data_IF_379911897467
#
_entry.id   IF_379911897467
#
_cell.length_a   1.000
_cell.length_b   1.000
_cell.length_c   1.000
_cell.angle_alpha   90.00
_cell.angle_beta   90.00
_cell.angle_gamma   90.00
#
_symmetry.space_group_name_H-M   'P 1'
#
loop_
_entity.id
_entity.type
_entity.pdbx_description
1 polymer ?
#
# COMPACT_ATOMS: atom_id res chain seq x y z
N UNK A 1 -1.03 44.43 49.20
CA UNK A 1 -2.21 43.45 49.85
C UNK A 1 -1.93 42.46 48.33
N UNK A 2 -2.03 41.27 48.84
CA UNK A 2 -3.20 40.90 49.60
C UNK A 2 -4.94 40.10 48.76
N UNK A 3 -4.95 38.65 48.88
CA UNK A 3 -5.93 38.19 48.50
C UNK A 3 -6.25 38.25 46.23
N UNK A 4 -6.25 36.77 46.55
CA UNK A 4 -6.89 35.63 46.52
C UNK A 4 -8.63 35.47 45.78
N UNK A 5 -8.82 34.34 44.85
CA UNK A 5 -10.01 33.71 44.74
C UNK A 5 -10.11 33.29 43.03
N UNK A 6 -9.69 32.26 42.55
CA UNK A 6 -10.20 31.16 42.31
C UNK A 6 -11.68 31.00 41.57
N UNK A 7 -11.59 30.63 40.36
CA UNK A 7 -12.51 29.78 39.62
C UNK A 7 -11.92 29.56 38.18
N UNK A 8 -11.76 27.82 38.29
CA UNK A 8 -12.58 26.57 37.58
C UNK A 8 -13.48 26.95 36.79
N UNK A 9 -12.68 26.55 35.80
CA UNK A 9 -13.69 25.95 34.14
C UNK A 9 -13.06 24.75 33.50
N UNK A 10 -13.63 23.59 34.31
CA UNK A 10 -13.05 22.67 33.62
C UNK A 10 -13.73 22.44 32.33
N UNK A 11 -13.46 22.43 30.81
CA UNK A 11 -13.33 21.63 29.32
C UNK A 11 -12.47 20.61 28.97
N UNK A 12 -12.86 19.27 29.71
CA UNK A 12 -12.12 18.22 29.10
C UNK A 12 -12.37 17.90 27.74
N UNK A 13 -11.21 18.51 26.23
CA UNK A 13 -11.49 18.07 25.51
C UNK A 13 -10.11 17.68 25.27
N UNK A 14 -10.16 16.18 25.44
CA UNK A 14 -9.65 14.95 24.88
C UNK A 14 -10.08 14.76 23.19
N UNK A 15 -9.00 15.53 22.29
CA UNK A 15 -9.16 14.87 21.18
C UNK A 15 -9.06 13.32 21.36
N UNK A 16 -9.84 12.61 21.20
CA UNK A 16 -10.12 11.15 21.01
C UNK A 16 -9.12 10.99 19.90
N UNK A 17 -8.09 9.59 19.94
CA UNK A 17 -7.28 9.75 18.82
C UNK A 17 -8.36 8.23 18.05
N UNK A 18 -9.17 9.18 17.10
CA UNK A 18 -9.55 8.30 16.09
C UNK A 18 -8.27 7.08 15.69
N UNK A 19 -7.96 6.09 16.39
CA UNK A 19 -7.45 5.00 15.91
C UNK A 19 -8.36 4.38 14.60
N UNK A 20 -7.47 5.32 13.12
CA UNK A 20 -7.59 4.75 12.07
C UNK A 20 -6.60 3.33 12.43
N UNK A 21 -7.67 1.97 12.58
CA UNK A 21 -7.90 0.93 11.78
C UNK A 21 -7.42 0.77 10.95
N UNK A 22 -5.93 1.21 10.33
CA UNK A 22 -5.00 1.44 9.26
C UNK A 22 -4.73 -0.09 9.32
N UNK A 23 -5.46 -1.17 8.41
CA UNK A 23 -5.09 -2.38 8.50
C UNK A 23 -3.28 -2.87 8.34
N UNK A 24 -3.01 -3.94 9.46
CA UNK A 24 -1.69 -4.03 9.68
C UNK A 24 -0.93 -4.10 8.48
N UNK A 25 0.08 -2.96 8.34
CA UNK A 25 0.89 -3.00 6.73
C UNK A 25 1.23 -4.19 6.84
N UNK A 26 1.38 -4.77 5.59
CA UNK A 26 2.04 -6.71 4.82
C UNK A 26 2.90 -6.39 5.06
N UNK A 27 3.99 -4.82 5.47
CA UNK A 27 5.42 -5.25 5.49
C UNK A 27 5.69 -6.27 6.60
N UNK A 28 4.84 -6.54 7.85
CA UNK A 28 5.49 -7.46 8.88
C UNK A 28 5.46 -8.79 8.73
N UNK A 29 4.63 -9.14 7.73
CA UNK A 29 4.27 -10.75 7.06
C UNK A 29 5.56 -11.54 6.23
N UNK A 30 6.35 -10.38 5.51
CA UNK A 30 7.33 -11.15 4.88
C UNK A 30 8.67 -10.64 5.59
N UNK A 31 8.67 -10.68 6.88
CA UNK A 31 9.97 -11.37 7.79
C UNK A 31 10.06 -12.92 8.26
N UNK A 32 10.68 -13.50 7.84
CA UNK A 32 11.03 -14.64 8.57
C UNK A 32 11.89 -15.08 9.58
N UNK A 33 11.25 -15.30 10.59
CA UNK A 33 12.21 -16.06 11.73
C UNK A 33 13.00 -17.50 11.38
N UNK A 34 13.83 -17.23 10.42
CA UNK A 34 15.02 -17.92 10.41
C UNK A 34 16.55 -18.33 11.81
N UNK A 35 16.07 -17.78 12.95
CA UNK A 35 17.24 -17.90 14.21
C UNK A 35 17.03 -19.39 14.38
N UNK A 36 16.21 -20.10 14.55
CA UNK A 36 16.56 -21.28 14.80
C UNK A 36 17.00 -22.78 13.71
N UNK A 37 16.97 -22.17 12.30
CA UNK A 37 17.43 -22.96 11.27
C UNK A 37 18.68 -23.08 11.26
N UNK A 38 19.68 -24.48 10.87
CA UNK A 38 20.43 -24.46 10.74
C UNK A 38 21.25 -23.72 9.68
N UNK A 39 22.76 -23.56 9.70
CA UNK A 39 23.42 -22.67 8.59
C UNK A 39 23.47 -23.44 7.37
N UNK A 40 23.26 -24.65 7.30
CA UNK A 40 23.48 -25.37 6.22
C UNK A 40 21.71 -26.55 6.10
N UNK A 41 21.24 -26.72 5.01
CA UNK A 41 20.08 -27.15 4.65
C UNK A 41 20.64 -29.22 4.48
N UNK A 42 20.22 -29.78 5.60
CA UNK A 42 20.39 -31.12 6.21
C UNK A 42 19.38 -31.77 5.64
N UNK A 43 18.32 -31.09 5.77
CA UNK A 43 16.87 -32.53 5.52
C UNK A 43 16.25 -31.53 3.93
N UNK A 44 15.02 -32.11 3.88
CA UNK A 44 14.23 -31.91 2.88
C UNK A 44 13.40 -30.65 2.95
N UNK A 45 12.74 -30.57 4.30
CA UNK A 45 12.32 -29.68 4.71
C UNK A 45 12.81 -28.36 4.93
N UNK A 46 14.31 -28.06 5.19
CA UNK A 46 15.23 -27.14 5.32
C UNK A 46 16.08 -26.64 3.86
N UNK A 47 16.19 -27.74 2.82
CA UNK A 47 16.29 -27.37 1.42
C UNK A 47 15.15 -26.85 0.94
N UNK A 48 13.79 -27.01 1.47
CA UNK A 48 12.27 -26.32 0.58
C UNK A 48 12.44 -24.63 1.16
N UNK A 49 12.72 -24.55 2.66
CA UNK A 49 12.90 -23.54 3.36
C UNK A 49 13.93 -22.21 2.92
N UNK A 50 14.69 -22.95 2.91
CA UNK A 50 16.15 -22.14 1.92
C UNK A 50 15.88 -21.76 1.08
N UNK A 51 15.16 -22.80 -0.15
CA UNK A 51 15.05 -22.55 -1.28
C UNK A 51 14.18 -21.51 -1.84
N UNK A 52 12.81 -21.37 -1.30
CA UNK A 52 11.41 -20.39 -1.02
C UNK A 52 12.13 -19.45 -0.28
N UNK A 53 13.19 -19.08 0.88
CA UNK A 53 13.69 -17.71 1.11
C UNK A 53 14.08 -17.18 0.07
N UNK A 54 15.34 -18.09 -0.58
CA UNK A 54 15.86 -17.53 -1.67
C UNK A 54 15.71 -16.87 -2.82
N UNK A 55 14.53 -17.56 -3.51
CA UNK A 55 13.85 -16.82 -4.38
C UNK A 55 12.36 -16.01 -4.15
N UNK A 56 11.92 -16.11 -2.98
CA UNK A 56 10.70 -14.83 -2.16
C UNK A 56 10.90 -13.60 -3.25
N UNK A 57 9.52 -13.29 -3.62
CA UNK A 57 10.08 -11.78 -4.30
C UNK A 57 8.67 -11.04 -2.99
N UNK A 58 9.45 -10.14 -2.63
CA UNK A 58 8.85 -8.68 -1.73
C UNK A 58 7.23 -8.41 -2.72
N UNK A 59 6.40 -9.07 -1.81
CA UNK A 59 4.80 -8.52 -2.18
C UNK A 59 4.07 -10.04 -2.62
N UNK A 60 4.98 -11.06 -2.69
CA UNK A 60 4.52 -12.63 -2.90
C UNK A 60 3.55 -13.06 -1.80
N UNK A 61 2.73 -12.49 -1.22
CA UNK A 61 2.09 -12.58 0.02
C UNK A 61 1.46 -14.15 -0.10
N UNK A 62 1.43 -15.15 -1.10
CA UNK A 62 1.39 -16.30 -1.49
C UNK A 62 2.61 -17.26 -0.80
N UNK A 63 3.50 -17.18 -1.35
CA UNK A 63 5.09 -17.39 -1.24
C UNK A 63 5.65 -17.18 0.40
N UNK A 64 5.16 -15.99 0.99
CA UNK A 64 5.08 -15.87 2.28
C UNK A 64 4.79 -16.97 3.02
N UNK A 65 2.80 -16.63 2.47
CA UNK A 65 2.22 -17.72 3.35
C UNK A 65 2.62 -18.95 3.68
N UNK A 66 3.52 -19.56 2.61
CA UNK A 66 3.48 -20.74 2.05
C UNK A 66 5.55 -20.91 2.87
N UNK A 67 5.88 -20.31 3.24
CA UNK A 67 7.21 -20.28 3.74
C UNK A 67 6.98 -20.46 5.43
N UNK A 68 5.78 -19.41 5.48
CA UNK A 68 5.95 -19.44 7.22
C UNK A 68 5.18 -20.49 7.77
N UNK A 69 4.29 -21.31 6.53
CA UNK A 69 3.77 -22.83 7.30
C UNK A 69 4.82 -23.65 7.27
N UNK A 70 6.10 -23.76 6.12
CA UNK A 70 6.94 -24.79 6.31
C UNK A 70 7.78 -24.38 7.87
N UNK A 71 8.31 -23.13 8.14
CA UNK A 71 8.45 -22.68 9.58
C UNK A 71 8.24 -23.15 10.60
N UNK A 72 6.89 -23.22 10.84
CA UNK A 72 5.64 -23.74 11.45
C UNK A 72 6.53 -25.25 11.90
N UNK A 73 6.02 -26.17 10.71
CA UNK A 73 6.48 -27.38 10.69
C UNK A 73 7.90 -27.61 11.31
N UNK A 74 8.53 -27.10 10.83
CA UNK A 74 9.90 -27.19 11.15
C UNK A 74 10.38 -26.97 12.87
N UNK A 75 9.77 -25.66 13.53
CA UNK A 75 9.79 -25.81 14.55
C UNK A 75 8.98 -26.74 15.51
N UNK A 76 7.76 -26.81 14.88
CA UNK A 76 6.91 -27.89 15.71
C UNK A 76 7.84 -28.97 15.45
N UNK A 77 8.83 -29.70 14.78
CA UNK A 77 9.54 -30.96 14.73
C UNK A 77 10.46 -30.84 15.68
N UNK A 78 10.87 -29.21 16.31
CA UNK A 78 11.94 -29.01 17.33
C UNK A 78 11.46 -29.21 18.46
N UNK A 79 9.95 -29.17 18.73
CA UNK A 79 9.82 -28.53 19.85
C UNK A 79 9.36 -27.07 20.43
N UNK A 80 9.80 -26.51 19.64
CA UNK A 80 9.54 -25.06 19.87
C UNK A 80 8.29 -24.77 19.37
N UNK A 81 7.39 -25.30 20.45
CA UNK A 81 5.61 -24.73 19.62
C UNK A 81 5.53 -22.97 19.75
N UNK A 82 6.09 -22.23 20.57
CA UNK A 82 5.30 -21.01 20.40
C UNK A 82 6.33 -20.00 18.92
N UNK A 83 7.26 -20.42 18.53
CA UNK A 83 7.91 -20.07 17.58
C UNK A 83 6.81 -20.59 16.04
N UNK A 84 6.38 -21.88 16.35
CA UNK A 84 5.38 -22.41 15.21
C UNK A 84 4.33 -21.74 15.36
N UNK A 85 3.66 -21.86 16.06
CA UNK A 85 1.96 -20.90 16.14
C UNK A 85 2.35 -19.48 15.55
N UNK A 86 3.74 -18.70 16.20
CA UNK A 86 3.33 -17.72 15.31
C UNK A 86 3.99 -17.60 14.17
N UNK A 87 4.90 -18.62 13.60
CA UNK A 87 4.69 -18.84 12.56
C UNK A 87 3.25 -19.04 11.61
N UNK A 88 2.66 -19.94 12.19
CA UNK A 88 1.10 -20.45 11.42
C UNK A 88 -0.15 -18.74 11.58
N UNK A 89 0.45 -17.78 12.84
CA UNK A 89 -0.02 -16.78 12.58
C UNK A 89 0.32 -16.04 11.62
N UNK A 90 1.65 -15.64 11.35
CA UNK A 90 1.92 -15.34 9.95
C UNK A 90 1.24 -15.83 8.87
N UNK A 91 1.66 -16.72 8.68
CA UNK A 91 1.26 -18.02 7.20
C UNK A 91 -0.50 -17.54 7.21
N UNK A 92 -1.45 -17.16 8.26
CA UNK A 92 -2.77 -17.13 8.01
C UNK A 92 -2.89 -15.83 7.71
N UNK A 93 -2.04 -14.46 8.21
CA UNK A 93 -2.17 -13.10 8.16
C UNK A 93 -1.35 -12.53 6.71
N UNK A 94 -0.75 -13.71 5.68
CA UNK A 94 0.01 -13.61 4.64
C UNK A 94 -1.32 -14.23 3.84
N UNK A 95 -1.70 -15.32 3.76
CA UNK A 95 -2.70 -15.54 3.29
C UNK A 95 -3.67 -15.29 2.87
N UNK A 96 -4.98 -14.30 3.90
CA UNK A 96 -5.92 -13.75 4.09
C UNK A 96 -5.72 -12.29 3.43
N UNK A 97 -3.98 -11.50 3.30
CA UNK A 97 -3.95 -10.51 2.53
C UNK A 97 -3.41 -11.05 1.01
N UNK A 98 -2.97 -11.96 0.88
CA UNK A 98 -3.12 -12.51 -0.41
C UNK A 98 -4.53 -12.97 -1.31
N UNK A 99 -5.80 -13.68 -0.35
CA UNK A 99 -6.78 -13.91 -0.50
C UNK A 99 -7.63 -12.47 -0.76
N UNK A 100 -7.22 -11.75 0.35
CA UNK A 100 -7.93 -10.10 -0.10
C UNK A 100 -7.37 -9.35 -0.67
N UNK A 101 -6.29 -9.50 -1.38
CA UNK A 101 -5.65 -8.46 -2.18
C UNK A 101 -4.51 -7.59 -1.13
N UNK A 102 -3.84 -6.97 -1.47
CA UNK A 102 -3.19 -6.07 -0.51
C UNK A 102 -4.10 -4.92 -0.47
N UNK A 103 -4.26 -4.39 0.61
CA UNK A 103 -5.56 -3.51 0.75
C UNK A 103 -4.32 -2.02 0.37
N UNK A 104 -4.32 -1.86 -0.87
CA UNK A 104 -3.29 -0.29 -1.15
C UNK A 104 -4.52 1.18 -0.42
N UNK A 105 -3.99 1.86 -0.68
CA UNK A 105 -4.44 3.13 -0.12
C UNK A 105 -5.27 3.89 -1.14
N UNK A 106 -5.05 3.20 -2.16
CA UNK A 106 -6.11 3.36 -3.47
C UNK A 106 -7.58 2.97 -4.02
N UNK A 107 -7.44 1.66 -3.05
CA UNK A 107 -8.24 0.78 -3.09
C UNK A 107 -8.16 0.03 -3.96
N UNK A 108 -6.85 -0.50 -4.70
CA UNK A 108 -6.36 -1.49 -6.18
C UNK A 108 -6.27 -2.55 -5.28
N UNK A 109 -6.57 -4.00 -6.23
CA UNK A 109 -6.38 -5.18 -5.45
C UNK A 109 -5.12 -5.77 -6.76
N UNK A 110 -4.43 -6.64 -5.99
CA UNK A 110 -3.51 -7.36 -6.52
C UNK A 110 -1.83 -7.12 -6.20
N UNK A 111 -1.24 -7.46 -6.98
CA UNK A 111 0.53 -6.72 -7.04
C UNK A 111 0.61 -5.54 -8.48
N UNK A 112 1.62 -5.12 -8.91
CA UNK A 112 2.14 -4.42 -9.72
C UNK A 112 2.47 -5.39 -10.61
N UNK A 113 2.20 -5.07 -11.95
CA UNK A 113 3.08 -5.89 -12.76
C UNK A 113 4.69 -5.58 -12.85
N UNK A 114 5.19 -4.67 -12.03
CA UNK A 114 6.13 -3.88 -12.58
C UNK A 114 6.60 -3.39 -11.34
N UNK A 115 8.35 -3.38 -11.12
CA UNK A 115 8.79 -2.67 -9.62
C UNK A 115 8.56 -1.43 -9.40
N UNK A 116 7.95 -0.80 -8.38
CA UNK A 116 7.16 -0.03 -8.17
C UNK A 116 8.79 1.26 -7.64
N UNK A 117 9.15 2.34 -8.39
CA UNK A 117 10.02 3.01 -8.70
C UNK A 117 9.71 4.54 -8.64
N UNK A 118 10.42 5.91 -7.94
CA UNK A 118 10.10 6.72 -8.18
C UNK A 118 8.83 7.51 -7.32
N UNK A 119 8.08 6.90 -6.58
CA UNK A 119 6.81 6.61 -5.77
C UNK A 119 6.92 8.18 -4.95
N UNK A 120 5.77 8.48 -4.73
CA UNK A 120 5.53 9.72 -4.07
C UNK A 120 3.68 9.87 -3.86
N UNK A 121 3.35 10.79 -2.64
CA UNK A 121 1.85 11.43 -2.24
C UNK A 121 1.80 11.94 -2.82
N UNK A 122 0.76 12.27 -3.58
CA UNK A 122 0.10 13.98 -3.96
C UNK A 122 -1.24 13.77 -4.55
N UNK A 123 -2.02 14.54 -4.33
CA UNK A 123 -3.35 15.00 -5.04
C UNK A 123 -3.25 15.81 -6.55
N UNK A 124 -3.53 15.67 -7.53
CA UNK A 124 -3.78 16.68 -8.40
C UNK A 124 -4.85 16.37 -9.13
N UNK A 125 -5.51 17.99 -9.84
CA UNK A 125 -6.64 17.84 -10.72
C UNK A 125 -6.32 18.76 -11.55
N UNK A 126 -7.60 18.55 -13.03
CA UNK A 126 -7.55 19.77 -13.85
C UNK A 126 -8.84 19.51 -14.15
N UNK A 127 -9.47 20.46 -15.03
CA UNK A 127 -10.39 20.89 -15.51
C UNK A 127 -10.76 20.40 -16.82
N UNK A 128 -11.42 19.68 -17.05
CA UNK A 128 -11.27 19.58 -18.83
C UNK A 128 -12.35 20.52 -19.02
N UNK A 129 -12.53 21.55 -19.76
CA UNK A 129 -13.49 23.03 -20.04
C UNK A 129 -14.52 21.92 -21.37
N UNK A 130 -14.16 20.92 -22.00
CA UNK A 130 -14.82 20.70 -23.38
C UNK A 130 -15.81 19.78 -22.89
N UNK A 131 -15.23 19.15 -21.74
CA UNK A 131 -16.36 18.32 -21.34
C UNK A 131 -17.11 18.49 -19.56
N UNK A 132 -16.43 19.65 -19.54
CA UNK A 132 -17.41 20.22 -18.15
C UNK A 132 -16.97 19.18 -16.79
N UNK A 133 -15.90 18.62 -17.15
CA UNK A 133 -15.59 17.94 -16.19
C UNK A 133 -14.47 18.31 -14.64
N UNK A 134 -14.49 17.53 -13.94
CA UNK A 134 -13.06 17.66 -13.55
C UNK A 134 -12.41 16.47 -13.01
N UNK A 135 -11.03 16.18 -13.50
CA UNK A 135 -10.59 15.00 -13.43
C UNK A 135 -9.34 15.14 -11.87
N UNK A 136 -9.53 14.10 -11.19
CA UNK A 136 -8.92 14.09 -9.52
C UNK A 136 -7.92 12.53 -10.08
N UNK A 137 -6.58 12.44 -9.94
CA UNK A 137 -5.77 12.27 -9.49
C UNK A 137 -5.13 11.65 -8.10
N UNK A 138 -5.40 10.79 -7.38
CA UNK A 138 -4.70 10.71 -6.24
C UNK A 138 -3.39 9.79 -6.43
N UNK A 139 -2.08 9.79 -5.97
CA UNK A 139 -1.36 9.20 -5.62
C UNK A 139 -0.50 9.00 -4.52
N UNK A 140 -0.23 7.83 -4.27
CA UNK A 140 -0.35 7.26 -3.20
C UNK A 140 1.62 7.05 -2.95
N UNK A 141 2.19 6.80 -1.58
CA UNK A 141 3.47 6.39 -1.17
C UNK A 141 3.28 4.75 -1.44
N UNK A 142 2.49 3.62 -1.64
CA UNK A 142 2.91 2.49 -1.92
C UNK A 142 2.56 1.94 -2.67
N UNK A 143 2.29 3.17 -4.12
CA UNK A 143 2.79 2.78 -5.55
C UNK A 143 1.33 2.80 -5.91
N UNK A 144 0.01 3.03 -5.81
CA UNK A 144 -1.17 2.83 -5.96
C UNK A 144 -1.89 4.56 -6.61
N UNK A 145 -2.92 4.42 -7.78
CA UNK A 145 -3.44 5.57 -7.66
C UNK A 145 -4.66 5.32 -7.31
N UNK A 146 -5.58 6.17 -7.50
CA UNK A 146 -7.08 6.28 -7.85
C UNK A 146 -7.21 7.65 -9.06
N UNK A 147 -7.89 8.20 -10.28
CA UNK A 147 -8.30 8.83 -10.70
C UNK A 147 -9.82 8.37 -10.80
N UNK A 148 -10.54 9.61 -10.76
CA UNK A 148 -11.83 9.90 -10.14
C UNK A 148 -12.21 11.54 -11.35
N UNK A 149 -13.70 11.11 -11.80
CA UNK A 149 -13.95 12.49 -12.39
C UNK A 149 -15.33 12.76 -11.56
N UNK A 150 -15.20 14.34 -11.33
CA UNK A 150 -16.50 15.23 -10.36
C UNK A 150 -17.81 14.67 -11.00
N UNK A 151 -18.75 13.94 -10.47
CA UNK A 151 -19.66 14.05 -11.07
C UNK A 151 -20.28 15.25 -11.47
N UNK A 152 -21.36 15.58 -12.56
CA UNK A 152 -22.19 16.81 -12.65
C UNK A 152 -23.04 16.67 -11.55
N UNK A 153 -23.93 17.95 -10.94
CA UNK A 153 -24.88 18.37 -10.32
C UNK A 153 -26.10 17.09 -10.61
N UNK A 154 -26.96 16.00 -9.81
CA UNK A 154 -28.05 15.41 -10.23
C UNK A 154 -27.97 14.38 -10.61
N UNK A 155 -26.42 13.17 -10.39
CA UNK A 155 -26.57 11.98 -10.71
C UNK A 155 -26.50 11.27 -9.26
N UNK A 156 -27.14 10.18 -9.12
CA UNK A 156 -27.22 9.44 -8.25
C UNK A 156 -25.75 8.39 -7.73
N UNK A 157 -25.48 8.03 -9.12
CA UNK A 157 -24.63 6.88 -8.90
C UNK A 157 -22.75 7.21 -9.16
N UNK A 158 -21.86 6.81 -8.10
CA UNK A 158 -20.68 7.20 -7.77
C UNK A 158 -19.80 7.31 -9.09
N UNK A 159 -19.23 8.65 -9.67
CA UNK A 159 -18.20 8.55 -10.93
C UNK A 159 -17.69 7.36 -10.70
N UNK A 160 -17.15 6.76 -12.05
CA UNK A 160 -16.27 5.88 -12.10
C UNK A 160 -14.92 6.09 -11.73
N UNK A 161 -14.69 5.09 -10.91
CA UNK A 161 -13.50 5.63 -10.87
C UNK A 161 -12.19 4.50 -11.05
N UNK A 162 -11.25 4.89 -11.57
CA UNK A 162 -9.55 4.43 -12.31
C UNK A 162 -9.35 3.93 -10.83
N UNK A 163 -8.83 2.90 -10.64
CA UNK A 163 -8.19 2.16 -9.80
C UNK A 163 -6.27 1.58 -10.19
N UNK A 164 -5.59 1.81 -9.59
CA UNK A 164 -4.46 0.90 -10.64
C UNK A 164 -3.25 1.33 -9.61
N UNK A 165 -1.81 0.82 -10.08
CA UNK A 165 -0.13 1.05 -9.82
C UNK A 165 0.16 1.95 -10.53
N UNK A 166 1.48 2.57 -10.10
CA UNK A 166 2.49 3.27 -10.45
C UNK A 166 3.54 3.13 -10.24
N UNK A 167 4.55 3.85 -11.25
CA UNK A 167 6.06 4.25 -10.75
C UNK A 167 6.40 5.41 -11.92
N UNK A 168 7.04 6.02 -11.43
CA UNK A 168 7.71 7.14 -11.85
C UNK A 168 9.65 7.00 -12.04
N UNK A 169 10.04 7.27 -13.43
CA UNK A 169 11.25 6.85 -13.72
C UNK A 169 11.64 7.79 -14.68
N UNK A 170 12.64 8.54 -15.12
CA UNK A 170 13.17 9.00 -16.20
C UNK A 170 12.12 10.09 -17.07
N UNK A 171 11.50 10.68 -15.97
CA UNK A 171 10.30 11.51 -15.97
C UNK A 171 9.44 11.10 -17.34
N UNK A 172 9.06 10.15 -16.82
CA UNK A 172 7.51 9.32 -17.25
C UNK A 172 6.74 8.11 -16.01
N UNK A 173 5.57 8.55 -15.95
CA UNK A 173 4.84 7.86 -15.16
C UNK A 173 4.14 6.53 -16.21
N UNK A 174 4.57 5.51 -15.54
CA UNK A 174 3.98 4.01 -15.89
C UNK A 174 2.56 3.94 -14.83
N UNK A 175 1.51 3.59 -15.59
CA UNK A 175 0.44 3.58 -14.83
C UNK A 175 -0.20 2.08 -15.38
N UNK A 176 -0.83 1.47 -14.25
CA UNK A 176 -1.60 -0.49 -14.77
C UNK A 176 -2.66 -0.31 -13.63
N UNK A 177 -3.72 -0.51 -14.93
CA UNK A 177 -5.22 -0.85 -14.41
C UNK A 177 -4.94 -2.35 -14.71
N UNK A 178 -6.09 -3.46 -13.62
CA UNK A 178 -6.84 -4.90 -14.72
C UNK A 178 -7.79 -4.57 -14.85
N UNK A 179 -8.33 -3.33 -14.47
CA UNK A 179 -10.22 -3.20 -15.20
C UNK A 179 -10.02 -1.89 -15.41
N UNK A 180 -10.64 -1.91 -16.61
CA UNK A 180 -10.36 -2.63 -17.43
C UNK A 180 -8.61 -2.57 -17.64
N UNK A 181 -8.26 -3.38 -18.44
CA UNK A 181 -6.43 -4.28 -18.56
C UNK A 181 -6.07 -3.26 -19.27
N UNK A 182 -5.18 -1.89 -18.35
CA UNK A 182 -4.66 -0.77 -19.05
C UNK A 182 -3.48 -0.76 -19.04
N UNK A 183 -2.53 -0.88 -19.83
CA UNK A 183 -0.78 -0.50 -19.46
C UNK A 183 -0.30 0.41 -19.99
N UNK A 184 0.03 1.86 -19.54
CA UNK A 184 0.23 3.17 -20.45
C UNK A 184 1.45 3.88 -19.40
N UNK A 185 2.39 3.97 -20.18
CA UNK A 185 3.82 4.93 -20.22
C UNK A 185 3.65 6.18 -20.84
N UNK A 186 3.30 7.68 -19.74
CA UNK A 186 3.31 8.59 -20.49
C UNK A 186 4.42 9.88 -19.77
N UNK A 187 4.65 10.67 -20.41
CA UNK A 187 5.67 11.86 -19.78
C UNK A 187 4.41 12.69 -18.72
N UNK A 188 6.01 12.78 -17.48
CA UNK A 188 5.54 13.18 -16.47
C UNK A 188 6.49 14.31 -15.84
N UNK A 189 6.11 15.03 -15.49
CA UNK A 189 6.91 16.39 -14.77
C UNK A 189 6.78 16.61 -14.03
N UNK A 190 7.30 17.16 -12.78
CA UNK A 190 6.57 17.68 -11.15
C UNK A 190 6.95 19.35 -11.86
N UNK A 191 5.74 20.07 -11.49
CA UNK A 191 6.04 21.71 -11.17
C UNK A 191 6.64 21.83 -9.94
N UNK A 192 7.47 23.15 -9.31
CA UNK A 192 7.94 22.87 -8.30
C UNK A 192 8.75 21.97 -7.50
N UNK A 193 9.03 22.27 -6.48
CA UNK A 193 9.81 21.12 -5.42
C UNK A 193 8.60 20.08 -5.34
N UNK A 194 8.58 18.98 -5.66
CA UNK A 194 8.07 17.78 -5.40
C UNK A 194 6.56 17.61 -5.77
N UNK A 195 6.61 18.67 -6.85
CA UNK A 195 4.95 19.05 -7.24
C UNK A 195 4.18 19.71 -6.78
N UNK A 196 4.43 20.43 -5.78
CA UNK A 196 3.93 21.50 -4.82
C UNK A 196 2.78 22.51 -5.72
N UNK A 197 3.92 22.74 -6.61
CA UNK A 197 2.79 23.97 -7.54
C UNK A 197 1.73 22.87 -8.88
N UNK A 198 1.85 21.56 -8.88
CA UNK A 198 1.25 20.58 -9.57
C UNK A 198 2.63 19.52 -10.44
N UNK A 199 1.58 19.06 -11.57
CA UNK A 199 2.45 18.39 -12.52
C UNK A 199 2.13 18.55 -13.58
N UNK A 200 2.98 17.68 -14.92
CA UNK A 200 2.30 17.85 -16.41
C UNK A 200 2.33 16.35 -16.90
N UNK A 201 0.98 15.43 -16.87
CA UNK A 201 1.09 14.95 -17.59
C UNK A 201 0.65 14.43 -18.88
N UNK A 202 1.26 13.87 -19.52
CA UNK A 202 0.89 13.77 -21.05
C UNK A 202 0.30 15.09 -21.57
N UNK A 203 1.16 15.81 -21.07
CA UNK A 203 0.95 17.41 -21.83
C UNK A 203 -0.40 18.41 -20.80
N UNK A 204 -0.92 17.28 -20.40
CA UNK A 204 -1.95 18.46 -19.50
C UNK A 204 -1.10 18.72 -18.04
N UNK A 205 -1.68 19.91 -18.06
CA UNK A 205 -1.24 20.14 -16.59
C UNK A 205 -2.17 20.52 -15.25
N UNK A 206 -2.19 20.36 -14.74
CA UNK A 206 -2.40 19.69 -13.28
C UNK A 206 -2.42 20.67 -12.16
N UNK A 207 -2.97 21.12 -11.18
CA UNK A 207 -2.93 21.57 -10.26
C UNK A 207 -2.40 20.89 -8.97
N UNK A 208 -1.65 21.00 -7.88
CA UNK A 208 -1.82 20.27 -6.76
C UNK A 208 -3.33 20.66 -5.86
N UNK A 209 -4.01 19.50 -5.22
CA UNK A 209 -4.70 20.13 -4.48
C UNK A 209 -4.39 19.65 -3.01
N UNK A 210 -4.81 20.38 -2.13
CA UNK A 210 -4.69 20.32 -0.68
C UNK A 210 -5.46 19.17 -0.14
#
# INVERSE_FOLDING_TARGET
MRFRHLLLAACLALPAVADGQSAPRASGVEKFDVAGLPKSADTDLEKQIFTLIRYHRRGDLRDAARIHLLLADYYKSKGEQTRADDCTKLATEAWDAAERGVRTSAGTQGNPPFEPLGLFRQTFAYADESLGVTHRWEFFDDGTYAHSLTTPAGQTAPPPKELGFYSVQDGRIRLWQARPELDRTVPFEFLGDLGRNGAVMDGIRMRAVR
#
